data_IF_438855339660
#
_entry.id   IF_438855339660
#
_cell.length_a   1.000
_cell.length_b   1.000
_cell.length_c   1.000
_cell.angle_alpha   90.00
_cell.angle_beta   90.00
_cell.angle_gamma   90.00
#
_symmetry.space_group_name_H-M   'P 1'
#
loop_
_entity.id
_entity.type
_entity.pdbx_description
1 polymer ?
#
# COMPACT_ATOMS: atom_id res chain seq x y z
N UNK A 1 -35.43 -40.92 -0.03
CA UNK A 1 -36.10 -40.31 1.64
C UNK A 1 -34.81 -39.50 2.30
N UNK A 2 -34.89 -38.29 2.34
CA UNK A 2 -33.96 -37.86 3.42
C UNK A 2 -33.83 -37.92 4.67
N UNK A 3 -33.13 -37.99 5.37
CA UNK A 3 -33.26 -37.84 6.45
C UNK A 3 -31.33 -37.52 7.46
N UNK A 4 -32.00 -36.22 8.97
CA UNK A 4 -30.96 -36.01 8.75
C UNK A 4 -30.39 -36.37 10.57
N UNK A 5 -28.92 -36.17 10.31
CA UNK A 5 -28.55 -36.63 11.33
C UNK A 5 -27.51 -35.39 12.30
N UNK A 6 -27.83 -34.52 13.36
CA UNK A 6 -29.07 -35.13 14.19
C UNK A 6 -30.10 -34.38 13.85
N UNK A 7 -31.39 -34.98 14.03
CA UNK A 7 -32.76 -34.02 13.76
C UNK A 7 -33.17 -32.24 13.56
N UNK A 8 -32.66 -31.79 14.63
CA UNK A 8 -32.33 -30.53 14.45
C UNK A 8 -31.72 -29.56 13.37
N UNK A 9 -30.98 -30.33 12.80
CA UNK A 9 -29.98 -30.01 11.52
C UNK A 9 -30.60 -29.59 10.51
N UNK A 10 -31.96 -30.18 10.03
CA UNK A 10 -32.58 -29.60 9.43
C UNK A 10 -33.30 -28.40 9.31
N UNK A 11 -33.46 -27.83 10.33
CA UNK A 11 -33.94 -26.35 11.04
C UNK A 11 -32.98 -25.54 10.97
N UNK A 12 -31.64 -25.99 11.35
CA UNK A 12 -30.40 -25.38 11.47
C UNK A 12 -30.36 -25.26 9.99
N UNK A 13 -30.07 -25.95 9.10
CA UNK A 13 -29.19 -25.36 7.19
C UNK A 13 -30.72 -24.69 7.14
N UNK A 14 -31.85 -24.95 7.34
CA UNK A 14 -33.22 -24.40 6.68
C UNK A 14 -32.54 -22.73 7.00
N UNK A 15 -32.55 -22.30 7.99
CA UNK A 15 -31.82 -21.59 8.68
C UNK A 15 -30.64 -20.38 7.88
N UNK A 16 -29.61 -21.24 7.80
CA UNK A 16 -28.64 -20.51 7.32
C UNK A 16 -28.47 -20.45 5.61
N UNK A 17 -29.39 -20.99 5.10
CA UNK A 17 -29.73 -20.97 3.45
C UNK A 17 -30.52 -19.71 3.60
N UNK A 18 -31.58 -19.46 4.51
CA UNK A 18 -32.32 -18.61 4.74
C UNK A 18 -31.97 -17.20 4.97
N UNK A 19 -30.67 -17.60 5.57
CA UNK A 19 -29.84 -15.71 5.80
C UNK A 19 -29.23 -15.61 5.04
N UNK A 20 -28.31 -16.32 4.34
CA UNK A 20 -27.63 -16.22 3.18
C UNK A 20 -28.19 -15.70 1.90
N UNK A 21 -30.15 -15.50 2.09
CA UNK A 21 -30.81 -15.69 0.99
C UNK A 21 -30.32 -16.15 -0.64
N UNK A 22 -31.22 -15.25 -1.51
CA UNK A 22 -30.98 -15.83 -2.79
C UNK A 22 -29.49 -15.11 -3.85
N UNK A 23 -28.89 -14.63 -2.96
CA UNK A 23 -27.80 -13.86 -4.00
C UNK A 23 -26.48 -15.39 -3.42
N UNK A 24 -27.04 -16.47 -2.87
CA UNK A 24 -25.54 -17.64 -2.88
C UNK A 24 -26.75 -18.97 -3.67
N UNK A 25 -25.77 -19.49 -4.24
CA UNK A 25 -26.25 -20.83 -4.53
C UNK A 25 -25.94 -21.61 -4.06
N UNK A 26 -26.74 -22.83 -3.55
CA UNK A 26 -25.96 -23.90 -2.31
C UNK A 26 -26.23 -25.02 -3.00
N UNK A 27 -25.48 -26.15 -3.64
CA UNK A 27 -25.97 -27.73 -3.83
C UNK A 27 -25.23 -28.45 -3.51
N UNK A 28 -26.43 -29.75 -3.07
CA UNK A 28 -25.69 -30.88 -2.82
C UNK A 28 -25.77 -32.03 -3.57
N UNK A 29 -24.58 -32.24 -4.49
CA UNK A 29 -23.78 -32.92 -5.26
C UNK A 29 -24.57 -33.14 -6.40
N UNK A 30 -24.12 -31.74 -7.39
CA UNK A 30 -25.41 -31.10 -7.69
C UNK A 30 -27.12 -31.03 -8.12
N UNK A 31 -27.29 -31.29 -7.31
CA UNK A 31 -28.97 -31.05 -6.24
C UNK A 31 -29.05 -29.94 -5.99
N UNK A 32 -29.55 -28.38 -6.47
CA UNK A 32 -29.81 -27.00 -5.78
C UNK A 32 -30.67 -27.28 -4.75
N UNK A 33 -30.15 -26.46 -3.49
CA UNK A 33 -30.92 -26.37 -2.20
C UNK A 33 -31.59 -25.10 -1.84
N UNK A 34 -32.86 -24.82 -2.40
CA UNK A 34 -33.44 -23.77 -2.15
C UNK A 34 -33.87 -23.39 -0.75
N UNK A 35 -34.00 -22.42 -0.07
CA UNK A 35 -34.33 -22.29 1.53
C UNK A 35 -35.80 -22.91 1.54
N UNK A 36 -36.59 -23.30 0.71
CA UNK A 36 -37.26 -24.23 1.18
C UNK A 36 -37.47 -25.15 0.55
N UNK A 37 -36.22 -26.03 0.65
CA UNK A 37 -36.35 -27.26 -0.14
C UNK A 37 -37.02 -28.23 -0.11
N UNK A 38 -38.19 -28.70 -0.71
CA UNK A 38 -38.35 -30.08 -0.69
C UNK A 38 -37.95 -31.11 -1.56
N UNK A 39 -37.44 -31.33 -1.08
CA UNK A 39 -35.91 -32.46 -2.35
C UNK A 39 -36.74 -33.96 -2.27
N UNK A 40 -37.61 -34.19 -3.33
CA UNK A 40 -38.30 -35.24 -4.10
C UNK A 40 -37.16 -35.99 -4.76
N UNK A 41 -35.81 -36.33 -4.26
CA UNK A 41 -35.20 -37.73 -4.60
C UNK A 41 -35.20 -38.94 -4.61
N UNK A 42 -34.63 -39.53 -5.87
CA UNK A 42 -35.17 -40.85 -6.19
C UNK A 42 -34.52 -41.88 -5.26
N UNK A 43 -33.47 -41.01 -4.32
CA UNK A 43 -32.36 -41.73 -3.41
C UNK A 43 -32.65 -41.61 -2.24
N UNK A 44 -31.79 -42.18 -1.07
CA UNK A 44 -32.65 -42.19 0.23
C UNK A 44 -30.84 -41.46 0.80
N UNK A 45 -31.06 -39.79 0.70
CA UNK A 45 -29.82 -39.49 1.58
C UNK A 45 -29.48 -39.21 3.18
N UNK A 46 -28.57 -39.55 3.65
CA UNK A 46 -28.34 -39.41 5.00
C UNK A 46 -26.98 -37.63 5.08
N UNK A 47 -28.31 -36.84 5.49
CA UNK A 47 -27.44 -35.65 5.62
C UNK A 47 -27.36 -35.29 7.17
N UNK A 48 -25.67 -35.12 7.47
CA UNK A 48 -24.54 -34.91 8.75
C UNK A 48 -24.25 -33.47 9.03
N UNK A 49 -23.82 -33.03 9.80
CA UNK A 49 -22.84 -31.78 9.93
C UNK A 49 -21.22 -31.83 9.06
N UNK A 50 -21.58 -33.12 8.87
CA UNK A 50 -19.72 -33.52 7.92
C UNK A 50 -20.46 -33.66 6.34
N UNK A 51 -21.52 -33.85 5.71
CA UNK A 51 -21.62 -33.95 4.53
C UNK A 51 -21.22 -32.51 3.78
N UNK A 52 -20.79 -32.48 3.07
CA UNK A 52 -19.90 -31.35 1.97
C UNK A 52 -21.19 -30.98 1.17
N UNK A 53 -21.39 -29.32 1.45
CA UNK A 53 -21.87 -28.80 0.33
C UNK A 53 -21.39 -27.78 -0.58
N UNK A 54 -21.46 -27.63 -1.85
CA UNK A 54 -20.78 -26.57 -2.81
C UNK A 54 -21.85 -25.58 -2.50
N UNK A 55 -21.00 -24.02 -2.12
CA UNK A 55 -21.16 -22.94 -2.30
C UNK A 55 -20.63 -21.99 -3.32
N UNK A 56 -21.64 -21.74 -4.57
CA UNK A 56 -21.38 -20.78 -5.15
C UNK A 56 -21.76 -19.81 -5.26
N UNK A 57 -20.93 -18.86 -5.94
CA UNK A 57 -21.17 -17.30 -6.09
C UNK A 57 -21.05 -16.53 -7.24
N UNK A 58 -21.57 -15.38 -7.34
CA UNK A 58 -22.26 -14.82 -8.40
C UNK A 58 -20.80 -14.60 -9.04
N UNK A 59 -20.65 -14.74 -10.65
CA UNK A 59 -20.16 -14.93 -11.55
C UNK A 59 -18.91 -15.02 -11.43
N UNK A 60 -18.64 -16.54 -10.43
CA UNK A 60 -17.30 -17.06 -9.99
C UNK A 60 -17.54 -18.67 -10.72
N UNK A 61 -16.89 -19.30 -11.51
CA UNK A 61 -16.82 -20.44 -12.21
C UNK A 61 -16.91 -21.60 -11.63
N UNK A 62 -16.47 -22.09 -10.50
CA UNK A 62 -15.64 -22.90 -9.67
C UNK A 62 -16.50 -22.10 -8.28
N UNK A 63 -17.07 -23.23 -7.65
CA UNK A 63 -18.23 -22.85 -5.82
C UNK A 63 -17.04 -23.61 -5.28
N UNK A 64 -16.90 -23.52 -3.87
CA UNK A 64 -16.29 -23.91 -2.52
C UNK A 64 -17.13 -25.02 -1.87
N UNK A 65 -16.36 -25.89 -2.08
CA UNK A 65 -17.20 -26.88 -0.99
C UNK A 65 -16.77 -26.91 0.29
N UNK A 66 -18.01 -26.62 1.19
CA UNK A 66 -17.91 -26.69 2.93
C UNK A 66 -18.93 -27.88 3.29
N UNK A 67 -18.42 -28.26 4.47
CA UNK A 67 -19.56 -28.83 5.36
C UNK A 67 -20.72 -28.53 6.21
N UNK A 68 -21.56 -29.13 6.05
CA UNK A 68 -23.24 -28.45 6.58
C UNK A 68 -22.48 -27.12 7.92
N UNK A 69 -21.75 -27.75 8.84
CA UNK A 69 -21.69 -27.05 9.76
C UNK A 69 -20.46 -25.42 9.72
N UNK A 70 -19.66 -25.29 8.23
CA UNK A 70 -19.20 -24.57 8.20
C UNK A 70 -19.71 -23.68 7.42
N UNK A 71 -20.82 -24.32 6.87
CA UNK A 71 -22.19 -23.78 6.71
C UNK A 71 -22.76 -22.40 7.55
N UNK A 72 -23.43 -23.33 8.02
CA UNK A 72 -23.88 -22.83 9.42
C UNK A 72 -23.40 -21.68 10.30
N UNK A 73 -21.82 -21.98 10.56
CA UNK A 73 -21.17 -21.15 11.40
C UNK A 73 -20.67 -20.09 10.34
N UNK A 74 -20.70 -19.86 8.33
CA UNK A 74 -20.66 -19.12 8.24
C UNK A 74 -21.59 -18.09 7.81
N UNK A 75 -22.74 -18.48 7.75
CA UNK A 75 -23.95 -17.73 7.85
C UNK A 75 -24.20 -16.99 8.88
N UNK A 76 -23.84 -17.23 9.98
CA UNK A 76 -23.99 -16.75 11.31
C UNK A 76 -22.43 -15.76 11.65
N UNK A 77 -21.39 -15.91 10.86
CA UNK A 77 -20.51 -14.80 11.09
C UNK A 77 -20.73 -13.45 10.08
N UNK A 78 -21.28 -14.22 8.60
CA UNK A 78 -21.02 -13.34 7.59
C UNK A 78 -21.97 -12.43 7.49
N UNK A 79 -23.68 -12.57 8.48
CA UNK A 79 -24.62 -11.69 8.54
C UNK A 79 -24.49 -10.85 10.01
N UNK A 80 -23.83 -11.17 10.80
CA UNK A 80 -23.67 -10.51 12.33
C UNK A 80 -23.36 -8.85 11.74
N UNK A 81 -23.94 -8.38 12.56
CA UNK A 81 -23.53 -6.84 11.85
C UNK A 81 -22.39 -6.11 12.55
N UNK A 82 -21.70 -7.24 13.78
CA UNK A 82 -20.42 -6.79 14.45
C UNK A 82 -19.24 -7.31 13.43
N UNK A 83 -19.57 -7.93 12.27
CA UNK A 83 -18.47 -8.39 11.31
C UNK A 83 -17.81 -7.15 10.48
N UNK A 84 -16.48 -7.31 10.75
CA UNK A 84 -16.01 -6.06 9.52
C UNK A 84 -15.23 -6.58 8.48
N UNK A 85 -15.58 -5.87 7.26
CA UNK A 85 -14.57 -5.96 6.01
C UNK A 85 -14.54 -4.73 5.21
N UNK A 86 -13.15 -4.48 4.98
CA UNK A 86 -12.70 -3.28 4.49
C UNK A 86 -12.18 -3.58 2.83
N UNK A 87 -12.43 -4.99 2.21
CA UNK A 87 -11.97 -4.76 0.86
C UNK A 87 -10.60 -6.04 1.16
N UNK A 88 -9.64 -5.93 2.49
CA UNK A 88 -8.59 -7.05 2.45
C UNK A 88 -8.57 -7.54 3.59
N UNK A 89 -9.60 -6.91 4.35
CA UNK A 89 -9.34 -7.92 6.17
C UNK A 89 -11.20 -8.06 5.98
N UNK A 90 -11.27 -9.30 6.45
CA UNK A 90 -12.25 -9.83 6.79
C UNK A 90 -12.22 -9.82 8.56
N UNK A 91 -12.90 -9.78 9.50
CA UNK A 91 -13.13 -10.20 10.64
C UNK A 91 -14.47 -10.19 11.82
N UNK A 92 -14.43 -11.15 12.31
CA UNK A 92 -15.57 -12.25 13.08
C UNK A 92 -15.66 -11.92 14.11
N UNK A 93 -16.65 -12.74 14.94
CA UNK A 93 -16.59 -12.94 16.08
C UNK A 93 -15.36 -14.19 16.64
N UNK A 94 -14.58 -14.97 15.44
CA UNK A 94 -14.40 -16.03 15.43
C UNK A 94 -13.05 -16.53 14.30
N UNK A 95 -13.20 -15.24 13.41
CA UNK A 95 -11.96 -15.57 12.39
C UNK A 95 -11.75 -14.11 11.82
N UNK A 96 -10.22 -14.21 11.72
CA UNK A 96 -9.97 -13.13 10.79
C UNK A 96 -8.75 -13.47 9.79
N UNK A 97 -9.77 -13.30 8.80
CA UNK A 97 -9.22 -13.68 6.82
C UNK A 97 -8.29 -12.52 6.19
N UNK A 98 -7.44 -12.14 5.67
CA UNK A 98 -6.58 -11.60 5.28
C UNK A 98 -6.23 -12.03 3.80
N UNK A 99 -6.85 -11.03 2.53
CA UNK A 99 -6.41 -11.18 1.27
C UNK A 99 -4.92 -11.42 1.08
N UNK A 100 -4.23 -12.63 0.05
CA UNK A 100 -2.90 -12.16 0.29
C UNK A 100 -2.53 -12.68 -1.34
N UNK A 101 -1.66 -12.16 -2.20
CA UNK A 101 -0.89 -12.92 -3.08
C UNK A 101 0.59 -12.81 -3.31
N UNK A 102 1.45 -14.21 -4.37
CA UNK A 102 2.63 -14.10 -4.58
C UNK A 102 2.76 -14.19 -6.00
N UNK A 103 4.20 -13.22 -6.27
CA UNK A 103 4.85 -13.53 -7.70
C UNK A 103 5.65 -15.02 -7.46
N UNK A 104 5.61 -15.54 -6.35
CA UNK A 104 6.40 -16.89 -6.09
C UNK A 104 5.22 -18.08 -6.61
N UNK A 105 5.39 -18.89 -8.15
CA UNK A 105 4.83 -20.25 -7.80
C UNK A 105 4.88 -21.03 -6.65
N UNK A 106 6.21 -21.11 -6.73
CA UNK A 106 6.02 -21.96 -5.00
C UNK A 106 5.13 -21.84 -3.97
N UNK A 107 4.96 -20.40 -3.39
CA UNK A 107 3.91 -20.08 -2.90
C UNK A 107 2.53 -20.78 -2.79
N UNK A 108 2.01 -20.54 -3.97
CA UNK A 108 0.74 -20.56 -4.88
C UNK A 108 0.68 -21.90 -4.34
N UNK A 109 1.71 -22.71 -5.14
CA UNK A 109 1.94 -24.69 -5.06
C UNK A 109 1.70 -25.37 -3.48
N UNK A 110 2.31 -24.35 -3.10
CA UNK A 110 2.57 -24.76 -0.67
C UNK A 110 0.98 -24.70 -0.49
N UNK A 111 0.21 -23.44 -0.78
CA UNK A 111 -0.99 -23.19 -0.67
C UNK A 111 -2.07 -23.90 -0.80
N UNK A 112 -1.71 -24.43 -1.97
CA UNK A 112 -2.69 -25.69 -2.68
C UNK A 112 -3.02 -27.16 -1.66
N UNK A 113 -1.17 -27.62 -1.82
CA UNK A 113 -1.11 -28.42 -0.85
C UNK A 113 -1.77 -27.94 0.46
N UNK A 114 -1.29 -27.21 1.05
CA UNK A 114 -1.72 -26.94 2.76
C UNK A 114 -3.17 -26.85 2.72
N UNK A 115 -4.34 -26.72 1.79
CA UNK A 115 -5.81 -26.62 1.28
C UNK A 115 -5.61 -27.60 1.23
N UNK A 116 -5.27 -28.77 0.37
CA UNK A 116 -5.60 -29.66 0.07
C UNK A 116 -5.54 -30.98 0.85
N UNK A 117 -4.42 -30.49 1.90
CA UNK A 117 -4.14 -31.71 2.98
C UNK A 117 -5.12 -31.93 3.76
N UNK A 118 -6.34 -31.15 3.95
CA UNK A 118 -7.20 -30.50 4.96
C UNK A 118 -6.78 -31.10 6.44
N UNK A 119 -5.30 -31.03 6.58
CA UNK A 119 -4.86 -31.77 7.94
C UNK A 119 -4.75 -30.74 9.08
N UNK A 120 -5.28 -30.88 10.68
CA UNK A 120 -4.97 -29.97 11.38
C UNK A 120 -3.54 -30.06 12.00
N UNK A 121 -2.70 -30.65 11.04
CA UNK A 121 -1.45 -30.78 11.34
C UNK A 121 -0.28 -29.38 11.03
N UNK A 122 -0.71 -28.97 9.92
CA UNK A 122 -0.21 -28.22 9.09
C UNK A 122 -0.88 -26.66 9.18
N UNK A 123 -1.82 -26.56 10.53
CA UNK A 123 -2.15 -25.63 11.48
C UNK A 123 -1.28 -25.07 12.22
N UNK A 124 -0.80 -23.59 12.78
CA UNK A 124 0.18 -23.41 13.42
C UNK A 124 -0.93 -22.57 14.43
N UNK A 125 -0.47 -23.33 15.68
CA UNK A 125 -0.98 -23.08 17.30
C UNK A 125 -0.23 -21.73 17.79
N UNK A 126 -0.81 -20.97 18.39
CA UNK A 126 0.09 -19.65 18.72
C UNK A 126 -1.22 -19.06 19.85
N UNK A 127 -0.96 -17.89 20.41
CA UNK A 127 -1.40 -17.28 21.42
C UNK A 127 -2.04 -15.85 20.92
N UNK A 128 -3.61 -15.76 20.84
CA UNK A 128 -4.09 -14.05 20.47
C UNK A 128 -4.89 -13.80 21.46
N UNK A 129 -4.09 -12.61 21.60
CA UNK A 129 -5.20 -11.73 22.91
C UNK A 129 -4.43 -13.07 24.55
N UNK A 130 -3.81 -13.92 24.29
CA UNK A 130 -3.61 -14.11 25.24
C UNK A 130 -4.69 -15.80 25.42
N UNK A 131 -5.05 -16.39 24.38
CA UNK A 131 -5.97 -17.46 24.34
C UNK A 131 -5.54 -18.19 22.96
N UNK A 132 -5.51 -19.61 22.78
CA UNK A 132 -5.07 -20.58 21.80
C UNK A 132 -6.18 -19.91 20.60
N UNK A 133 -5.14 -19.28 19.32
CA UNK A 133 -5.67 -18.87 18.04
C UNK A 133 -4.70 -19.98 17.04
N UNK A 134 -5.68 -20.70 15.53
CA UNK A 134 -5.16 -21.08 14.97
C UNK A 134 -4.72 -20.30 13.40
N UNK A 135 -3.60 -20.50 13.17
CA UNK A 135 -3.38 -19.47 11.80
C UNK A 135 -3.02 -20.90 10.13
N UNK A 136 -3.40 -20.47 9.46
CA UNK A 136 -3.10 -21.19 7.57
C UNK A 136 -2.94 -19.73 7.24
N UNK A 137 -2.53 -20.92 6.09
CA UNK A 137 -2.49 -20.42 4.61
C UNK A 137 -3.75 -20.95 3.76
N UNK A 138 -4.45 -20.44 2.84
CA UNK A 138 -5.33 -21.18 1.75
C UNK A 138 -5.61 -20.75 0.99
N UNK A 139 -5.99 -21.75 -0.10
CA UNK A 139 -6.13 -21.16 -1.49
C UNK A 139 -7.60 -20.96 -2.36
N UNK A 140 -8.46 -20.92 -1.22
CA UNK A 140 -10.32 -20.57 -0.93
C UNK A 140 -10.73 -20.01 0.15
N UNK A 141 -11.64 -19.34 -0.01
CA UNK A 141 -12.07 -19.18 1.48
C UNK A 141 -13.83 -18.24 0.97
N UNK A 142 -14.87 -19.28 1.50
CA UNK A 142 -16.29 -19.26 1.40
C UNK A 142 -16.49 -17.87 2.36
N UNK A 143 -15.87 -17.72 3.69
CA UNK A 143 -16.31 -16.71 4.24
C UNK A 143 -16.23 -15.57 3.36
N UNK A 144 -14.69 -15.12 2.95
CA UNK A 144 -14.13 -13.55 2.05
C UNK A 144 -15.23 -13.91 0.56
N UNK A 145 -15.30 -14.74 0.55
CA UNK A 145 -16.46 -14.66 -0.97
C UNK A 145 -17.77 -14.22 -0.10
N UNK A 146 -18.55 -14.97 0.77
CA UNK A 146 -19.39 -14.68 1.33
C UNK A 146 -19.96 -13.32 2.15
N UNK A 147 -18.64 -12.39 2.53
CA UNK A 147 -19.04 -11.06 2.77
C UNK A 147 -19.27 -10.29 1.60
N UNK A 148 -18.18 -10.81 0.70
CA UNK A 148 -18.50 -9.71 -0.71
C UNK A 148 -20.17 -9.48 -0.78
N UNK A 149 -20.58 -10.69 -1.40
CA UNK A 149 -22.24 -10.72 -1.78
C UNK A 149 -22.69 -10.54 -0.50
N UNK A 150 -22.93 -10.21 0.36
CA UNK A 150 -23.76 -9.98 1.19
C UNK A 150 -23.65 -8.86 1.38
N UNK A 151 -22.84 -8.17 1.47
CA UNK A 151 -22.50 -6.44 1.93
C UNK A 151 -22.77 -5.86 0.41
N UNK A 152 -23.01 -6.56 -0.88
CA UNK A 152 -22.86 -6.01 -2.15
C UNK A 152 -21.59 -4.94 -2.27
N UNK A 153 -20.87 -5.55 -1.89
CA UNK A 153 -19.04 -4.89 -2.47
C UNK A 153 -18.19 -5.36 -2.62
N UNK A 154 -17.45 -4.51 -3.48
CA UNK A 154 -16.03 -5.13 -4.08
C UNK A 154 -16.63 -6.52 -4.87
N UNK A 155 -17.46 -6.67 -6.04
CA UNK A 155 -18.06 -7.54 -6.91
C UNK A 155 -18.60 -6.77 -8.10
N UNK A 156 -18.50 -7.37 -9.27
CA UNK A 156 -19.05 -7.17 -10.86
C UNK A 156 -18.57 -8.21 -11.78
N UNK A 157 -18.75 -7.92 -12.72
CA UNK A 157 -18.59 -9.07 -13.75
C UNK A 157 -17.23 -8.63 -14.18
N UNK A 158 -16.20 -8.12 -13.71
CA UNK A 158 -14.88 -8.04 -13.90
C UNK A 158 -14.06 -8.42 -12.76
N UNK A 159 -14.92 -7.82 -11.42
CA UNK A 159 -14.56 -8.39 -10.55
C UNK A 159 -15.18 -9.94 -9.16
N UNK A 160 -15.38 -10.96 -9.82
CA UNK A 160 -16.10 -11.64 -9.09
C UNK A 160 -15.56 -11.66 -7.86
N UNK A 161 -16.24 -12.42 -6.73
CA UNK A 161 -15.92 -12.27 -5.41
C UNK A 161 -15.30 -13.79 -4.69
N UNK A 162 -14.82 -14.89 -5.72
CA UNK A 162 -13.86 -15.43 -5.43
C UNK A 162 -12.80 -15.85 -7.06
N UNK A 163 -11.82 -15.48 -6.68
CA UNK A 163 -11.01 -16.23 -7.84
C UNK A 163 -10.02 -17.47 -7.81
N UNK A 164 -9.80 -18.68 -8.65
CA UNK A 164 -9.03 -19.26 -8.69
C UNK A 164 -8.07 -19.72 -8.17
N UNK A 165 -6.96 -17.93 -8.18
CA UNK A 165 -5.41 -17.66 -7.94
C UNK A 165 -5.45 -17.36 -6.76
N UNK A 166 -6.69 -17.15 -5.66
CA UNK A 166 -6.45 -16.03 -5.01
C UNK A 166 -5.78 -16.83 -3.14
N UNK A 167 -5.08 -16.40 -2.63
CA UNK A 167 -4.67 -16.71 -1.49
C UNK A 167 -5.00 -15.89 -0.16
N UNK A 168 -5.56 -16.56 0.70
CA UNK A 168 -6.12 -16.15 1.95
C UNK A 168 -4.86 -16.52 3.29
N UNK A 169 -4.57 -15.64 4.41
CA UNK A 169 -4.65 -16.36 6.24
C UNK A 169 -5.31 -16.14 6.86
N UNK A 170 -5.64 -17.11 6.91
CA UNK A 170 -6.97 -17.47 8.17
C UNK A 170 -6.37 -18.19 9.41
N UNK A 171 -6.76 -16.69 10.32
CA UNK A 171 -6.58 -16.79 11.71
C UNK A 171 -8.11 -17.04 12.50
N UNK A 172 -8.10 -18.29 12.88
CA UNK A 172 -9.40 -19.01 14.10
C UNK A 172 -8.93 -18.45 15.44
N UNK A 173 -9.51 -17.83 16.31
CA UNK A 173 -9.57 -17.29 17.09
C UNK A 173 -10.72 -17.40 18.16
N UNK A 174 -10.47 -17.87 19.31
CA UNK A 174 -11.93 -16.93 20.45
C UNK A 174 -12.62 -16.25 20.53
N UNK A 175 -13.65 -16.49 20.54
CA UNK A 175 -14.61 -14.79 20.75
C UNK A 175 -13.44 -13.63 21.34
N UNK A 176 -13.79 -12.70 20.72
CA UNK A 176 -13.59 -11.69 21.31
C UNK A 176 -11.99 -11.11 21.18
N UNK A 177 -11.18 -11.84 20.68
CA UNK A 177 -9.77 -11.36 19.87
C UNK A 177 -9.86 -10.01 19.78
N UNK A 178 -9.11 -9.14 19.26
CA UNK A 178 -9.10 -7.48 18.28
C UNK A 178 -8.45 -7.69 17.09
N UNK A 179 -8.91 -7.66 16.23
CA UNK A 179 -7.92 -7.54 15.10
C UNK A 179 -6.78 -7.44 14.72
N UNK A 180 -6.11 -6.67 15.71
CA UNK A 180 -4.93 -6.28 15.88
C UNK A 180 -3.97 -7.19 16.32
N UNK A 181 -4.50 -7.63 17.15
CA UNK A 181 -3.76 -9.06 17.53
C UNK A 181 -3.64 -10.12 16.57
N UNK A 182 -4.55 -10.07 16.01
CA UNK A 182 -4.55 -11.03 14.99
C UNK A 182 -3.89 -11.02 13.54
N UNK A 183 -4.11 -9.40 13.47
CA UNK A 183 -2.86 -8.92 12.57
C UNK A 183 -1.61 -8.99 12.43
N UNK A 184 -0.97 -9.17 14.35
CA UNK A 184 0.43 -9.36 14.39
C UNK A 184 0.45 -10.52 14.12
N UNK A 185 -0.31 -11.65 14.66
CA UNK A 185 0.01 -13.14 14.26
C UNK A 185 -0.27 -13.56 12.80
N UNK A 186 -0.26 -12.56 11.99
CA UNK A 186 -0.57 -13.25 10.65
C UNK A 186 0.68 -12.51 10.09
N UNK A 187 1.32 -10.92 10.69
CA UNK A 187 2.48 -10.63 10.09
C UNK A 187 3.80 -11.52 10.88
N UNK A 188 3.93 -12.26 11.88
CA UNK A 188 4.71 -12.85 12.61
C UNK A 188 5.06 -14.39 11.37
N UNK A 189 3.69 -14.67 10.92
CA UNK A 189 3.73 -16.11 10.80
C UNK A 189 4.30 -15.32 8.95
N UNK A 190 4.02 -14.50 8.52
CA UNK A 190 4.13 -13.96 7.14
C UNK A 190 6.03 -13.98 7.30
N UNK A 191 6.26 -13.23 8.24
CA UNK A 191 7.61 -13.39 8.78
C UNK A 191 8.61 -15.02 8.76
N UNK A 192 8.24 -15.82 9.20
CA UNK A 192 8.47 -16.96 9.24
C UNK A 192 8.12 -18.06 8.11
N UNK A 193 6.99 -18.15 6.89
CA UNK A 193 7.07 -18.36 5.95
C UNK A 193 8.08 -17.93 4.90
N UNK A 194 8.31 -16.66 5.14
CA UNK A 194 9.41 -15.85 4.33
C UNK A 194 11.21 -16.62 4.38
N UNK A 195 11.53 -16.36 6.38
CA UNK A 195 12.55 -16.98 6.78
C UNK A 195 13.17 -17.94 6.30
N UNK A 196 12.34 -18.89 7.71
CA UNK A 196 11.80 -20.13 7.15
C UNK A 196 12.02 -21.37 5.55
N UNK A 197 11.27 -20.89 5.01
CA UNK A 197 10.68 -21.63 3.81
C UNK A 197 10.89 -21.02 2.34
N UNK A 198 11.44 -19.34 2.46
CA UNK A 198 11.62 -18.71 1.22
C UNK A 198 10.60 -18.59 0.38
N UNK A 199 9.24 -18.46 1.40
CA UNK A 199 8.21 -18.03 0.53
C UNK A 199 7.87 -16.59 0.52
N UNK A 200 7.29 -16.36 -0.22
CA UNK A 200 6.88 -15.02 -0.32
C UNK A 200 5.24 -14.54 -0.53
N UNK A 201 4.75 -13.64 0.54
CA UNK A 201 3.42 -13.26 0.19
C UNK A 201 3.58 -11.70 0.39
N UNK A 202 2.22 -10.90 -0.37
CA UNK A 202 1.95 -9.57 0.09
C UNK A 202 0.25 -9.24 0.08
N UNK A 203 0.02 -8.41 0.80
CA UNK A 203 -1.17 -7.78 0.81
C UNK A 203 -1.94 -7.51 -0.94
N UNK A 204 -3.27 -7.91 -0.64
CA UNK A 204 -3.74 -8.47 -1.94
C UNK A 204 -5.65 -7.54 -1.89
N UNK A 205 -5.70 -6.33 -1.69
CA UNK A 205 -6.83 -5.75 -1.63
C UNK A 205 -7.67 -5.36 -2.44
N UNK A 206 -9.39 -5.70 -2.50
CA UNK A 206 -9.84 -5.00 -3.32
C UNK A 206 -10.46 -3.74 -3.27
N UNK A 207 -11.12 -3.42 -4.92
CA UNK A 207 -11.03 -4.21 -5.75
C UNK A 207 -9.99 -4.85 -6.47
N UNK A 208 -9.83 -5.53 -7.38
CA UNK A 208 -8.61 -6.03 -7.99
C UNK A 208 -8.33 -4.98 -9.40
N UNK A 209 -6.74 -4.58 -9.07
CA UNK A 209 -6.70 -3.36 -10.34
C UNK A 209 -6.39 -4.08 -11.38
N UNK A 210 -7.33 -5.19 -11.86
CA UNK A 210 -7.20 -6.25 -13.18
C UNK A 210 -7.81 -5.49 -13.89
N UNK A 211 -9.04 -3.73 -13.70
CA UNK A 211 -9.54 -2.83 -14.39
C UNK A 211 -8.39 -1.87 -14.86
N UNK A 212 -6.98 -2.40 -14.84
CA UNK A 212 -6.25 -1.34 -16.12
C UNK A 212 -6.95 -1.81 -17.56
N UNK A 213 -8.05 -1.02 -17.51
CA UNK A 213 -8.82 -0.90 -18.82
C UNK A 213 -7.62 -0.21 -19.40
N UNK A 214 -6.65 -1.33 -19.87
CA UNK A 214 -5.90 -0.61 -21.08
C UNK A 214 -6.39 0.91 -22.11
N UNK A 215 -5.76 1.69 -21.63
CA UNK A 215 -5.81 3.14 -22.16
C UNK A 215 -6.47 2.80 -24.13
N UNK A 216 -7.80 3.54 -24.54
CA UNK A 216 -7.91 3.14 -25.45
C UNK A 216 -6.95 3.27 -26.14
N UNK A 217 -7.02 2.52 -27.81
CA UNK A 217 -6.12 2.55 -28.43
C UNK A 217 -6.18 4.26 -28.51
N UNK A 218 -6.43 4.99 -28.87
CA UNK A 218 -6.51 6.17 -29.23
C UNK A 218 -5.88 6.98 -28.28
N UNK A 219 -5.95 6.81 -26.89
CA UNK A 219 -4.62 7.51 -25.87
C UNK A 219 -3.10 6.93 -26.08
N UNK A 220 -3.29 5.46 -26.46
CA UNK A 220 -2.45 5.05 -26.87
C UNK A 220 -1.72 5.88 -27.75
N UNK A 221 -2.29 5.49 -28.84
CA UNK A 221 -1.64 6.60 -29.75
C UNK A 221 -0.69 8.12 -29.57
N UNK A 222 -1.73 8.67 -28.43
CA UNK A 222 -1.09 9.96 -28.54
C UNK A 222 -0.38 9.48 -27.97
N UNK A 223 0.17 8.87 -26.68
CA UNK A 223 1.18 8.72 -25.96
C UNK A 223 2.41 8.36 -27.38
N UNK A 224 2.18 7.74 -27.74
CA UNK A 224 3.27 7.00 -28.84
C UNK A 224 3.64 8.14 -29.83
N UNK A 225 2.46 8.89 -30.38
CA UNK A 225 2.75 10.42 -30.89
C UNK A 225 3.77 11.78 -29.88
N UNK A 226 3.67 11.58 -28.76
CA UNK A 226 4.45 12.42 -27.78
C UNK A 226 5.78 12.21 -27.24
N UNK A 227 6.06 10.19 -27.32
CA UNK A 227 7.31 9.66 -27.41
C UNK A 227 8.12 10.50 -28.04
N UNK A 228 7.60 10.38 -29.72
CA UNK A 228 8.79 11.51 -30.61
C UNK A 228 8.94 12.72 -30.10
N UNK A 229 8.21 13.14 -28.77
CA UNK A 229 8.88 14.63 -28.51
C UNK A 229 9.50 14.61 -27.31
N UNK A 230 9.89 13.56 -26.94
CA UNK A 230 10.73 13.01 -25.26
C UNK A 230 11.49 14.42 -25.75
N UNK A 231 11.61 14.84 -24.00
CA UNK A 231 13.00 15.52 -24.00
C UNK A 231 14.66 15.25 -24.19
N UNK A 232 15.49 15.75 -24.58
CA UNK A 232 16.74 14.79 -24.47
C UNK A 232 17.37 14.45 -23.30
N UNK A 233 17.67 13.00 -23.80
CA UNK A 233 17.83 12.33 -22.60
C UNK A 233 18.98 12.68 -21.26
N UNK A 234 18.56 12.98 -20.18
CA UNK A 234 19.78 13.31 -19.22
C UNK A 234 21.16 11.84 -19.03
N UNK A 235 22.11 12.36 -19.78
CA UNK A 235 23.12 11.69 -19.52
C UNK A 235 24.76 12.53 -18.79
N UNK A 236 25.62 11.91 -18.26
CA UNK A 236 26.56 12.50 -17.58
C UNK A 236 26.99 12.16 -16.59
N UNK A 237 27.94 12.32 -15.67
CA UNK A 237 28.34 12.22 -14.57
C UNK A 237 27.38 12.17 -13.08
N UNK A 238 27.48 11.50 -12.29
CA UNK A 238 26.28 11.76 -10.90
C UNK A 238 24.81 11.25 -11.61
N UNK A 239 24.51 11.50 -12.81
CA UNK A 239 22.84 11.67 -13.01
C UNK A 239 22.55 9.92 -13.06
N UNK A 240 23.40 9.02 -13.22
CA UNK A 240 22.74 7.59 -13.12
C UNK A 240 22.20 6.79 -11.82
N UNK A 241 22.98 7.32 -10.75
CA UNK A 241 22.42 7.40 -9.50
C UNK A 241 21.51 8.31 -8.63
N UNK A 242 21.12 9.10 -9.30
CA UNK A 242 19.67 10.11 -8.82
C UNK A 242 18.59 9.39 -9.67
N UNK A 243 18.68 9.36 -10.68
CA UNK A 243 17.65 8.62 -11.97
C UNK A 243 17.65 7.20 -11.85
N UNK A 244 18.02 5.99 -11.31
CA UNK A 244 18.41 5.16 -10.09
C UNK A 244 17.44 5.44 -9.71
N UNK A 245 17.61 5.77 -8.31
CA UNK A 245 16.78 6.30 -7.31
C UNK A 245 15.51 6.62 -7.49
N UNK A 246 15.28 7.68 -8.32
CA UNK A 246 13.94 8.47 -9.09
C UNK A 246 13.22 7.03 -9.80
N UNK A 247 13.58 6.06 -10.42
CA UNK A 247 12.91 5.39 -11.17
C UNK A 247 12.15 4.13 -10.12
N UNK A 248 13.27 3.87 -9.09
CA UNK A 248 13.45 2.92 -7.61
C UNK A 248 11.51 3.05 -7.06
N UNK A 249 11.46 3.99 -7.05
CA UNK A 249 10.46 4.92 -6.36
C UNK A 249 8.82 4.97 -7.20
N UNK A 250 9.00 4.63 -8.34
CA UNK A 250 8.02 3.81 -9.20
C UNK A 250 7.66 2.55 -9.44
N UNK A 251 6.72 1.64 -8.96
CA UNK A 251 6.55 0.53 -8.30
C UNK A 251 6.36 -0.17 -7.25
N UNK A 252 6.91 0.82 -5.92
CA UNK A 252 6.57 0.18 -5.06
C UNK A 252 4.68 0.54 -4.54
N UNK A 253 4.57 -0.44 -4.00
CA UNK A 253 3.23 -0.70 -3.74
C UNK A 253 2.93 0.00 -2.41
N UNK A 254 4.34 0.70 -1.34
CA UNK A 254 3.95 1.90 -0.33
C UNK A 254 4.23 3.01 -0.84
N UNK A 255 3.35 3.63 -0.64
CA UNK A 255 3.36 5.51 -0.15
C UNK A 255 4.86 5.55 0.68
N UNK A 256 4.95 5.39 1.95
CA UNK A 256 6.04 5.58 2.44
C UNK A 256 7.40 5.33 1.57
N UNK A 257 7.82 4.51 0.69
CA UNK A 257 8.98 4.22 0.57
C UNK A 257 8.91 5.22 -1.23
N UNK A 258 8.33 5.58 -1.94
CA UNK A 258 8.10 6.54 -2.65
C UNK A 258 8.60 7.72 -2.57
N UNK A 259 7.70 7.98 -0.92
CA UNK A 259 8.24 9.44 -0.29
C UNK A 259 9.73 9.12 -0.20
N UNK A 260 10.49 8.64 0.50
CA UNK A 260 11.92 8.25 1.06
C UNK A 260 12.65 8.25 -0.26
N UNK A 261 12.44 7.79 -1.14
CA UNK A 261 13.45 7.72 -2.48
C UNK A 261 13.33 9.09 -3.49
N UNK A 262 12.29 9.59 -3.44
CA UNK A 262 12.26 11.04 -3.98
C UNK A 262 12.69 12.22 -3.32
N UNK A 263 12.62 11.96 -1.71
CA UNK A 263 13.17 13.09 -0.94
C UNK A 263 15.27 13.08 -1.20
N UNK A 264 15.07 11.24 -0.78
CA UNK A 264 16.80 10.86 -1.32
C UNK A 264 17.47 11.36 -2.60
N UNK A 265 16.32 11.34 -3.82
CA UNK A 265 16.99 12.41 -5.25
C UNK A 265 17.02 13.86 -4.62
N UNK A 266 16.40 14.23 -3.62
CA UNK A 266 16.19 15.83 -3.41
C UNK A 266 17.63 16.00 -2.94
N UNK A 267 18.03 14.99 -1.83
CA UNK A 267 19.13 14.89 -0.81
C UNK A 267 20.44 14.80 -1.73
N UNK A 268 20.11 14.06 -2.81
CA UNK A 268 21.52 13.64 -3.52
C UNK A 268 22.05 14.86 -4.57
N UNK A 269 21.06 15.73 -4.96
CA UNK A 269 21.07 17.41 -5.48
C UNK A 269 21.21 18.15 -4.68
N UNK A 270 21.20 18.33 -3.52
CA UNK A 270 21.48 19.20 -2.53
C UNK A 270 23.07 19.28 -1.95
N UNK A 271 23.82 18.25 -2.00
CA UNK A 271 25.21 18.43 -2.38
C UNK A 271 25.93 19.05 -3.18
N UNK A 272 25.36 19.61 -4.55
CA UNK A 272 25.91 20.49 -5.47
C UNK A 272 24.86 21.57 -5.26
N UNK A 273 23.69 21.40 -5.12
CA UNK A 273 23.11 23.03 -4.50
C UNK A 273 23.70 24.20 -3.58
N UNK A 274 24.10 22.98 -2.40
CA UNK A 274 24.97 23.71 -1.31
C UNK A 274 26.45 24.03 -1.75
N UNK A 275 27.18 23.45 -2.49
CA UNK A 275 28.34 23.82 -2.93
C UNK A 275 28.07 25.24 -4.03
N UNK A 276 27.20 24.99 -4.67
CA UNK A 276 26.94 26.17 -5.80
C UNK A 276 26.67 27.48 -4.70
N UNK A 277 25.99 27.44 -4.04
CA UNK A 277 25.34 28.51 -3.10
C UNK A 277 26.66 28.86 -2.05
N UNK A 278 27.51 28.36 -1.46
CA UNK A 278 28.44 28.50 -0.69
C UNK A 278 30.13 29.15 -1.94
N UNK A 279 30.24 28.42 -3.46
CA UNK A 279 31.09 29.30 -4.10
C UNK A 279 30.57 30.92 -4.40
N UNK A 280 28.91 30.75 -4.62
CA UNK A 280 28.55 32.31 -5.05
C UNK A 280 28.88 33.31 -4.32
N UNK A 281 28.17 32.61 -2.63
CA UNK A 281 28.64 33.82 -1.64
C UNK A 281 30.01 34.24 -1.18
N UNK A 282 31.09 32.86 -1.73
CA UNK A 282 32.44 33.09 -1.27
C UNK A 282 32.64 33.92 -2.78
N UNK A 283 32.14 33.76 -3.86
CA UNK A 283 32.76 34.90 -5.31
C UNK A 283 32.29 35.91 -5.05
N UNK A 284 31.16 36.27 -4.55
CA UNK A 284 30.76 37.91 -4.16
C UNK A 284 31.79 38.19 -3.34
N UNK A 285 32.30 37.86 -2.22
CA UNK A 285 32.89 38.07 -0.84
C UNK A 285 34.11 39.02 -1.68
N UNK A 286 34.60 37.95 -2.65
CA UNK A 286 36.00 38.11 -3.35
C UNK A 286 36.60 39.30 -4.19
N UNK A 287 35.11 39.24 -4.79
CA UNK A 287 34.95 40.51 -5.69
C UNK A 287 34.77 41.62 -5.22
N UNK A 288 34.79 42.07 -3.67
CA UNK A 288 34.78 43.32 -3.35
C UNK A 288 36.10 43.76 -3.30
N UNK A 289 36.05 45.21 -3.35
CA UNK A 289 37.13 45.93 -3.25
C UNK A 289 38.22 45.84 -2.57
N UNK A 290 37.90 45.77 -1.07
CA UNK A 290 38.89 45.04 -0.05
C UNK A 290 39.95 43.63 -0.02
N UNK A 291 39.47 42.64 -1.05
CA UNK A 291 39.66 42.04 -1.34
C UNK A 291 40.93 41.67 -1.98
N UNK A 292 41.40 42.90 -2.54
CA UNK A 292 42.31 43.55 -3.13
C UNK A 292 43.72 44.29 -1.98
N UNK A 293 43.52 43.86 -0.67
CA UNK A 293 44.10 44.95 -0.23
C UNK A 293 43.15 44.33 1.07
N UNK A 294 43.53 43.31 1.73
CA UNK A 294 42.56 42.36 3.12
C UNK A 294 43.43 42.92 3.94
N UNK A 295 42.05 43.82 4.80
CA UNK A 295 42.01 44.05 6.21
C UNK A 295 41.99 43.13 7.23
N UNK A 296 41.90 43.35 8.68
CA UNK A 296 41.07 41.96 9.84
C UNK A 296 39.50 42.14 9.20
N UNK A 297 39.08 42.96 9.24
CA UNK A 297 37.80 43.10 9.19
C UNK A 297 37.32 42.26 7.72
N UNK A 298 38.26 42.26 6.90
CA UNK A 298 37.85 41.55 5.88
C UNK A 298 37.58 40.24 5.82
N UNK A 299 39.05 39.76 6.63
CA UNK A 299 39.35 38.27 7.02
C UNK A 299 37.90 37.75 8.05
N UNK A 300 37.49 38.92 9.13
CA UNK A 300 37.16 38.36 9.75
C UNK A 300 35.43 38.09 9.57
N UNK A 301 34.90 38.89 8.38
CA UNK A 301 33.75 38.64 7.39
C UNK A 301 34.11 37.12 6.66
N UNK A 302 35.37 36.83 6.38
CA UNK A 302 35.56 35.26 5.73
C UNK A 302 35.01 33.78 6.46
N UNK A 303 35.78 34.19 7.85
CA UNK A 303 35.26 33.56 8.80
C UNK A 303 33.98 33.16 9.06
N UNK A 304 33.00 34.46 9.34
CA UNK A 304 31.85 34.40 9.54
C UNK A 304 30.70 33.25 8.19
N UNK A 305 31.49 33.96 7.03
CA UNK A 305 31.18 33.94 5.89
C UNK A 305 30.86 31.86 5.76
N UNK A 306 31.81 31.86 6.25
CA UNK A 306 32.24 30.14 6.41
C UNK A 306 31.59 29.32 7.32
N UNK A 307 31.13 29.86 8.32
CA UNK A 307 30.48 29.42 9.81
C UNK A 307 28.96 29.23 9.05
N UNK A 308 28.26 30.61 8.82
CA UNK A 308 27.30 30.36 7.96
C UNK A 308 26.87 29.18 6.94
N UNK A 309 28.01 29.34 6.18
CA UNK A 309 27.93 28.59 5.18
C UNK A 309 27.82 26.83 5.28
N UNK A 310 28.88 25.97 7.11
CA UNK A 310 28.34 25.26 7.46
C UNK A 310 26.74 24.87 8.08
N UNK A 311 26.34 26.11 8.01
CA UNK A 311 25.30 25.78 8.67
C UNK A 311 23.99 24.84 7.50
N UNK A 312 24.55 25.87 6.35
CA UNK A 312 23.73 24.97 4.60
C UNK A 312 23.93 23.37 4.44
N UNK A 313 25.02 22.89 5.20
CA UNK A 313 25.31 21.51 5.36
C UNK A 313 24.04 20.21 6.41
N UNK A 314 23.70 20.97 6.90
CA UNK A 314 22.81 20.14 7.62
C UNK A 314 21.38 19.78 6.87
N UNK A 315 21.31 18.46 6.52
CA UNK A 315 19.81 17.93 5.83
C UNK A 315 18.82 18.84 5.99
N UNK A 316 17.80 19.04 7.20
CA UNK A 316 17.16 20.24 6.71
C UNK A 316 16.98 21.44 5.82
N UNK A 317 18.22 22.22 6.19
CA UNK A 317 18.42 23.61 5.21
C UNK A 317 19.12 23.04 3.95
N UNK A 318 19.95 21.62 3.58
CA UNK A 318 20.20 21.35 2.51
C UNK A 318 19.09 21.30 1.50
N UNK A 319 18.18 20.56 2.22
CA UNK A 319 16.71 20.18 1.45
C UNK A 319 16.16 21.63 1.05
N UNK A 320 16.57 22.24 2.26
CA UNK A 320 14.85 23.51 2.35
C UNK A 320 15.83 24.40 0.62
N UNK A 321 16.92 24.68 0.96
CA UNK A 321 17.84 25.59 -0.01
C UNK A 321 17.52 24.81 -1.40
N UNK A 322 17.24 23.56 -1.56
CA UNK A 322 17.67 22.43 -2.92
C UNK A 322 15.88 23.17 -3.61
N UNK A 323 14.85 22.61 -2.44
CA UNK A 323 13.48 23.06 -3.18
C UNK A 323 13.62 24.61 -3.55
N UNK A 324 13.89 25.58 -2.48
CA UNK A 324 13.78 26.79 -3.07
C UNK A 324 14.77 27.15 -4.20
N UNK A 325 15.45 26.87 -4.72
CA UNK A 325 16.53 27.28 -5.45
C UNK A 325 16.09 26.43 -7.13
N UNK A 326 15.47 25.22 -6.81
CA UNK A 326 15.31 24.35 -7.76
C UNK A 326 14.00 24.12 -8.43
N UNK A 327 13.04 24.76 -7.48
CA UNK A 327 11.58 23.85 -7.40
C UNK A 327 10.70 25.73 -7.98
N UNK A 328 9.76 25.16 -8.95
CA UNK A 328 8.72 25.77 -9.00
C UNK A 328 7.09 25.35 -8.35
N UNK A 329 6.48 26.43 -7.38
CA UNK A 329 5.46 25.32 -6.88
C UNK A 329 4.19 25.10 -7.51
N UNK A 330 4.00 25.78 -8.68
CA UNK A 330 2.76 26.28 -9.31
C UNK A 330 2.53 24.29 -9.90
N UNK A 331 3.21 23.74 -10.47
CA UNK A 331 2.83 22.18 -11.02
C UNK A 331 2.93 21.74 -9.74
N UNK A 332 3.18 21.67 -8.47
CA UNK A 332 2.37 21.36 -7.70
C UNK A 332 1.53 21.12 -6.61
N UNK A 333 0.30 22.32 -6.78
CA UNK A 333 -0.31 23.26 -6.04
C UNK A 333 -1.76 22.22 -6.34
N UNK A 334 -1.86 21.49 -7.92
CA UNK A 334 -3.16 20.75 -7.78
C UNK A 334 -3.19 19.46 -7.25
N UNK A 335 -2.09 19.44 -6.79
CA UNK A 335 -1.93 18.04 -5.54
C UNK A 335 -1.32 18.19 -4.49
N UNK A 336 -1.35 19.48 -3.86
CA UNK A 336 -1.26 19.33 -2.69
C UNK A 336 -1.94 18.91 -1.82
N UNK A 337 -1.16 17.92 -0.87
CA UNK A 337 -2.32 17.69 0.75
C UNK A 337 -2.77 18.60 1.38
N UNK A 338 -4.36 18.98 1.78
CA UNK A 338 -4.63 19.84 2.50
C UNK A 338 -4.09 20.45 4.13
N UNK A 339 -3.38 19.86 4.64
CA UNK A 339 -2.89 20.41 5.04
C UNK A 339 -1.75 21.17 4.89
N UNK A 340 -0.95 21.07 3.71
CA UNK A 340 0.08 22.05 3.38
C UNK A 340 -0.67 23.62 2.31
N UNK A 341 -1.63 23.98 3.07
CA UNK A 341 -2.52 25.04 2.25
C UNK A 341 -1.87 26.23 1.62
N UNK A 342 -0.67 26.48 1.63
CA UNK A 342 -0.13 27.62 0.89
C UNK A 342 0.63 27.17 0.34
N UNK A 343 0.79 25.83 -0.37
CA UNK A 343 1.27 25.40 -1.45
C UNK A 343 0.09 24.86 -2.46
N UNK A 344 -1.20 24.56 -2.08
CA UNK A 344 -2.55 24.36 -2.49
C UNK A 344 -3.34 25.68 -3.07
N UNK A 345 -3.10 26.97 -2.43
CA UNK A 345 -3.19 28.59 -3.10
C UNK A 345 -2.63 28.90 -4.51
N UNK A 346 -1.22 28.35 -4.47
CA UNK A 346 -0.43 29.17 -5.19
C UNK A 346 -1.14 28.67 -7.20
N UNK A 347 -1.03 29.64 -7.44
CA UNK A 347 -1.37 29.90 -9.04
C UNK A 347 -0.16 30.74 -9.81
N UNK A 348 -0.75 30.71 -11.14
CA UNK A 348 0.15 31.59 -11.73
C UNK A 348 0.06 33.19 -11.42
N UNK A 349 -1.25 33.63 -10.85
CA UNK A 349 -0.67 35.04 -10.55
C UNK A 349 -0.39 35.18 -8.47
N UNK A 350 0.08 34.00 -8.46
CA UNK A 350 0.73 34.17 -6.96
C UNK A 350 2.22 35.33 -6.56
N UNK A 351 2.30 35.67 -5.71
CA UNK A 351 3.43 36.52 -5.92
C UNK A 351 5.01 35.75 -5.15
N UNK A 352 6.25 36.31 -6.00
CA UNK A 352 7.34 35.33 -5.23
C UNK A 352 7.36 35.34 -3.74
N UNK A 353 6.93 35.95 -2.88
CA UNK A 353 6.64 35.98 -1.25
C UNK A 353 5.45 34.76 -1.16
N UNK A 354 4.74 34.93 -1.88
CA UNK A 354 3.23 33.56 -1.42
C UNK A 354 4.17 32.19 -1.75
N UNK A 355 4.81 32.50 -3.48
CA UNK A 355 5.54 31.14 -3.59
C UNK A 355 6.81 30.16 -3.13
N UNK A 356 7.38 31.55 -2.31
CA UNK A 356 9.10 31.15 -1.45
C UNK A 356 8.17 30.24 -0.26
N UNK A 357 7.32 31.42 0.04
CA UNK A 357 6.56 30.78 1.57
C UNK A 357 5.99 28.97 1.48
N UNK A 358 5.14 28.72 0.01
CA UNK A 358 5.06 27.87 -0.16
C UNK A 358 5.95 26.46 -0.63
N UNK A 359 6.98 26.81 -0.87
CA UNK A 359 8.71 25.68 -0.72
C UNK A 359 8.65 25.94 0.95
N UNK A 360 8.76 26.57 1.51
CA UNK A 360 9.38 26.24 2.67
C UNK A 360 8.38 25.37 3.37
N UNK A 361 7.52 25.74 3.63
CA UNK A 361 6.18 24.63 4.08
C UNK A 361 6.84 23.83 3.23
N UNK A 362 6.38 23.10 2.34
CA UNK A 362 6.35 21.64 1.62
C UNK A 362 8.29 21.34 2.23
N UNK A 363 8.87 22.43 1.99
CA UNK A 363 10.60 21.54 2.84
C UNK A 363 10.56 21.17 4.12
N UNK A 364 9.82 21.74 4.70
CA UNK A 364 9.78 21.50 7.01
C UNK A 364 8.99 19.93 6.12
N UNK A 365 7.61 20.28 5.44
CA UNK A 365 6.72 18.97 5.93
C UNK A 365 7.78 17.48 5.02
N UNK A 366 8.36 17.72 4.02
CA UNK A 366 8.85 16.48 3.42
C UNK A 366 10.59 16.09 4.23
N UNK A 367 11.35 16.62 4.75
CA UNK A 367 11.82 16.89 6.30
C UNK A 367 11.52 15.98 7.48
N UNK A 368 10.33 16.65 8.02
CA UNK A 368 9.57 16.16 9.07
C UNK A 368 9.18 14.66 8.47
N UNK A 369 8.61 14.46 7.63
CA UNK A 369 7.75 13.06 7.41
C UNK A 369 8.51 12.31 6.86
N UNK A 370 10.21 12.58 6.05
CA UNK A 370 10.83 11.53 6.36
C UNK A 370 11.82 11.49 7.19
N UNK A 371 11.82 11.87 8.06
CA UNK A 371 12.68 11.54 9.57
C UNK A 371 11.72 10.68 10.23
N UNK A 372 10.52 11.35 10.41
CA UNK A 372 9.51 10.44 10.96
C UNK A 372 9.67 8.47 10.13
N UNK A 373 9.37 8.72 8.91
CA UNK A 373 9.99 7.63 8.13
C UNK A 373 10.89 6.60 8.39
N UNK A 374 11.60 7.61 8.42
CA UNK A 374 13.40 6.80 8.28
C UNK A 374 13.55 6.23 9.85
N UNK A 375 12.94 7.16 10.56
CA UNK A 375 13.00 7.04 12.22
C UNK A 375 12.22 6.61 13.59
N UNK A 376 11.41 5.34 12.39
CA UNK A 376 10.56 4.61 13.08
C UNK A 376 11.11 4.09 14.91
N UNK A 377 12.34 4.50 15.45
CA UNK A 377 12.65 4.36 16.83
C UNK A 377 11.98 4.92 17.41
N UNK A 378 11.34 4.10 18.58
CA UNK A 378 10.67 4.72 19.49
C UNK A 378 10.73 5.82 20.30
N UNK A 379 11.89 6.92 20.11
CA UNK A 379 12.24 8.10 20.17
C UNK A 379 12.01 9.26 19.37
N UNK A 380 11.67 9.07 18.19
CA UNK A 380 11.20 10.40 17.42
C UNK A 380 9.96 10.99 18.54
N UNK A 381 10.71 12.14 18.08
CA UNK A 381 9.38 13.58 18.73
C UNK A 381 8.76 14.04 17.53
N UNK A 382 7.36 13.77 17.32
CA UNK A 382 6.71 14.46 16.51
C UNK A 382 7.08 16.33 16.28
N UNK A 383 7.22 16.60 15.39
CA UNK A 383 7.03 18.26 15.13
C UNK A 383 5.99 19.11 15.15
N UNK A 384 5.24 18.29 14.44
CA UNK A 384 3.51 18.57 14.41
C UNK A 384 3.78 18.94 12.23
N UNK A 385 4.49 18.66 11.86
CA UNK A 385 4.92 19.54 10.39
C UNK A 385 4.97 18.67 9.22
N UNK A 386 4.71 16.78 10.35
CA UNK A 386 4.95 15.27 9.55
C UNK A 386 3.28 15.34 8.85
N UNK A 387 3.45 14.97 7.28
CA UNK A 387 2.33 14.46 6.86
C UNK A 387 1.45 13.60 7.26
N UNK A 388 -0.08 13.99 7.45
CA UNK A 388 -1.27 12.82 8.27
C UNK A 388 -1.00 11.52 7.19
N UNK A 389 -0.91 10.45 7.42
CA UNK A 389 -1.11 9.15 6.83
C UNK A 389 -2.34 9.16 5.09
N UNK A 390 -3.16 9.44 5.93
CA UNK A 390 -4.38 9.70 4.50
C UNK A 390 -4.69 10.68 3.67
N UNK A 391 -2.80 11.57 3.64
CA UNK A 391 -2.41 12.63 2.98
C UNK A 391 -1.65 11.96 2.37
N UNK A 392 -0.89 11.46 2.64
CA UNK A 392 0.91 11.11 2.33
C UNK A 392 0.69 10.72 0.80
N UNK A 393 0.33 9.99 -0.18
CA UNK A 393 -0.43 9.79 -1.38
C UNK A 393 0.07 11.00 -2.34
N UNK A 394 -0.91 12.26 -2.37
CA UNK A 394 -0.77 13.48 -2.23
C UNK A 394 0.37 14.28 -2.07
N UNK A 395 1.15 14.18 -0.53
CA UNK A 395 2.61 14.52 -0.48
C UNK A 395 3.38 13.71 -1.06
N UNK A 396 3.62 12.50 -1.85
CA UNK A 396 4.10 11.69 -2.45
C UNK A 396 4.05 12.43 -4.10
N UNK A 397 2.92 12.72 -4.96
CA UNK A 397 3.18 13.50 -5.69
C UNK A 397 4.11 14.89 -5.85
N UNK A 398 3.45 15.38 -4.82
CA UNK A 398 4.84 16.96 -4.86
C UNK A 398 6.22 16.21 -4.86
N UNK A 399 6.80 15.31 -3.88
CA UNK A 399 7.71 15.30 -3.56
C UNK A 399 8.34 14.38 -5.12
N UNK A 400 7.66 14.04 -5.92
CA UNK A 400 7.93 13.14 -6.82
C UNK A 400 8.43 14.24 -8.30
N UNK A 401 7.62 15.53 -8.62
CA UNK A 401 7.42 16.39 -9.06
C UNK A 401 8.95 17.30 -9.02
N UNK A 402 8.90 17.69 -7.38
CA UNK A 402 9.92 18.67 -6.82
C UNK A 402 11.33 17.68 -6.52
N UNK A 403 11.37 16.25 -6.83
CA UNK A 403 12.58 15.49 -7.34
C UNK A 403 13.07 15.48 -8.91
N UNK A 404 11.84 15.42 -9.39
CA UNK A 404 12.04 15.95 -11.14
C UNK A 404 12.76 17.29 -11.56
N UNK A 405 12.14 18.44 -11.13
CA UNK A 405 12.57 19.93 -11.24
C UNK A 405 14.09 19.66 -10.62
N UNK A 406 14.78 19.46 -9.31
CA UNK A 406 15.91 18.99 -8.81
C UNK A 406 17.04 18.02 -9.90
N UNK A 407 16.41 17.33 -10.23
CA UNK A 407 17.03 16.31 -10.89
C UNK A 407 17.70 17.36 -12.67
N UNK A 408 16.55 17.73 -13.37
CA UNK A 408 16.67 19.10 -14.35
C UNK A 408 17.40 19.76 -14.21
N UNK A 409 17.34 20.42 -13.01
CA UNK A 409 18.37 21.64 -12.70
C UNK A 409 19.62 20.92 -11.98
N UNK A 410 19.54 19.81 -11.88
CA UNK A 410 21.04 19.56 -11.73
C UNK A 410 21.87 18.85 -13.25
N UNK A 411 21.33 18.27 -13.87
CA UNK A 411 21.49 17.72 -15.72
C UNK A 411 21.71 18.94 -16.04
N UNK A 412 21.29 20.25 -15.59
CA UNK A 412 21.96 22.09 -15.66
C UNK A 412 23.11 22.30 -15.76
N UNK A 413 23.90 21.42 -14.65
CA UNK A 413 24.49 21.95 -13.89
C UNK A 413 26.13 21.94 -14.56
N UNK A 414 27.14 22.31 -14.82
CA UNK A 414 28.80 21.97 -15.01
C UNK A 414 28.88 20.60 -14.63
N UNK A 415 29.29 19.75 -14.88
CA UNK A 415 30.09 18.08 -14.49
C UNK A 415 31.12 18.35 -13.34
N UNK A 416 31.69 19.09 -13.63
CA UNK A 416 32.60 19.67 -12.07
C UNK A 416 31.61 20.09 -10.86
N UNK A 417 30.87 20.94 -10.93
CA UNK A 417 30.11 20.93 -9.77
C UNK A 417 28.97 19.57 -9.09
N UNK A 418 29.00 18.85 -9.81
CA UNK A 418 28.16 17.40 -10.20
C UNK A 418 28.76 16.67 -9.45
N UNK A 419 28.55 15.81 -8.59
CA UNK A 419 29.00 14.62 -7.48
C UNK A 419 28.81 13.62 -8.53
N UNK A 420 30.08 13.17 -8.81
CA UNK A 420 30.24 11.55 -9.39
C UNK A 420 29.93 10.47 -8.11
#
# INVERSE_FOLDING_TARGET
MITFEPLELEATLRSAIRRLGSSFYIDLDGYPLPPDFELDLDDDWLISSDTELTLDFPRTEDGVSLPVKDLIDLSLEVTDSATSFDGLTYHSSRRTIIRMNSTDLRSHAFADRVSAAHSHELKMISEVGGKPGNISIKNDSAHFGAIIVARDHFYDKYNPPLTGDELFIEVEHPHGASITDCNALIHAYLFELHTTLGLEFFEWPRPLDDEIEYPEDEDIGELVGQAGRLRPLLIGQGLLSVLSEFNSAHGANRSDWSLLSYVKCIEYVAATVVREKQYEDLRKRLLTRDALKPNAEFMDGLLLLFEENRTLTKDAEAIRLSIERCCDPIPMAGHAPVFLRTLAKIGPSSTLAQRQASLLDLSAALTATRNQLAHAKANYRRTGKECPPEQLSSLVVCARIAAEQCIRWYSSRPEDLRRG
#
